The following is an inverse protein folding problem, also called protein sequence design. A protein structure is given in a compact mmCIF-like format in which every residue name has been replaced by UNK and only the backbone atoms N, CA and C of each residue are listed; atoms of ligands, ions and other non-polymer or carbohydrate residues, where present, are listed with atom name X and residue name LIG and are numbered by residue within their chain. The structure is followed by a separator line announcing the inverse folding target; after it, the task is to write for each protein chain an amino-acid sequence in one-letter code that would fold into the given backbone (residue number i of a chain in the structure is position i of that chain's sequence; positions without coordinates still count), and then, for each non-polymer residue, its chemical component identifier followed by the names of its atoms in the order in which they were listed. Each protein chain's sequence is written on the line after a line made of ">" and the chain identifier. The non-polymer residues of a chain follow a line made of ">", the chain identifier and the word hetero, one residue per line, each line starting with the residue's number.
data_IF_681666687935
#
_entry.id   IF_681666687935
#
_cell.length_a   1.000
_cell.length_b   1.000
_cell.length_c   1.000
_cell.angle_alpha   90.00
_cell.angle_beta   90.00
_cell.angle_gamma   90.00
#
_symmetry.space_group_name_H-M   'P 1'
#
loop_
_entity.id
_entity.type
_entity.pdbx_description
1 polymer ?
#
# COMPACT_ATOMS: atom_id res chain seq x y z
N UNK A 1 21.16 69.66 -15.22
CA UNK A 1 21.52 68.13 -15.57
C UNK A 1 22.41 67.71 -14.32
N UNK A 2 22.00 67.00 -13.59
CA UNK A 2 21.24 65.46 -13.17
C UNK A 2 21.23 64.97 -12.20
N UNK A 3 19.70 63.94 -12.43
CA UNK A 3 19.43 63.43 -11.13
C UNK A 3 20.08 62.33 -10.39
N UNK A 4 19.84 61.87 -9.34
CA UNK A 4 19.83 61.45 -8.00
C UNK A 4 19.17 60.18 -8.40
N UNK A 5 20.23 59.11 -8.78
CA UNK A 5 19.35 57.70 -8.96
C UNK A 5 19.59 56.81 -7.39
N UNK A 6 18.43 56.98 -6.87
CA UNK A 6 17.57 55.48 -5.71
C UNK A 6 18.41 54.76 -6.49
N UNK A 7 19.55 54.07 -5.62
CA UNK A 7 19.30 52.20 -5.79
C UNK A 7 18.77 51.45 -4.93
N UNK A 8 17.59 50.94 -5.43
CA UNK A 8 16.74 49.94 -4.89
C UNK A 8 17.92 48.89 -4.17
N UNK A 9 17.65 48.56 -3.06
CA UNK A 9 18.22 47.36 -2.55
C UNK A 9 17.10 46.82 -2.50
N UNK A 10 17.32 45.10 -3.55
CA UNK A 10 16.69 44.03 -3.56
C UNK A 10 16.56 43.41 -2.36
N UNK A 11 15.47 43.55 -1.75
CA UNK A 11 15.18 42.03 -0.47
C UNK A 11 14.69 41.04 -1.66
N UNK A 12 15.52 39.84 -1.83
CA UNK A 12 15.41 39.01 -2.26
C UNK A 12 14.47 37.73 -1.07
N UNK A 13 13.41 38.10 -1.17
CA UNK A 13 11.89 37.28 -0.72
C UNK A 13 12.15 35.47 -1.04
N UNK A 14 13.29 34.78 -0.35
CA UNK A 14 13.25 33.31 -0.13
C UNK A 14 11.97 32.79 0.06
N UNK A 15 10.72 32.83 -1.02
CA UNK A 15 9.59 31.52 -0.46
C UNK A 15 10.12 30.58 -0.39
N UNK A 16 10.39 29.72 0.74
CA UNK A 16 10.46 28.10 0.86
C UNK A 16 8.80 28.00 0.44
N UNK A 17 8.95 27.57 -0.31
CA UNK A 17 7.87 26.52 -1.10
C UNK A 17 8.40 25.25 -0.43
N UNK A 18 7.58 24.56 0.58
CA UNK A 18 8.24 23.47 1.06
C UNK A 18 6.83 22.47 0.26
N UNK A 19 7.37 21.79 -0.46
CA UNK A 19 6.74 20.77 -1.02
C UNK A 19 6.34 19.78 0.07
N UNK A 20 5.26 20.20 0.82
CA UNK A 20 4.60 19.20 1.41
C UNK A 20 4.38 17.70 1.01
N UNK A 21 5.09 16.99 1.10
CA UNK A 21 5.35 15.59 0.33
C UNK A 21 4.17 14.74 0.91
N UNK A 22 3.00 14.93 -0.14
CA UNK A 22 1.57 14.67 0.41
C UNK A 22 1.57 13.19 0.93
N UNK A 23 1.45 12.53 1.91
CA UNK A 23 1.16 11.00 2.18
C UNK A 23 0.22 10.19 0.92
N UNK A 24 0.59 8.99 1.02
CA UNK A 24 -0.74 8.29 0.27
C UNK A 24 -2.16 8.88 0.30
N UNK A 25 -3.26 9.25 -0.72
CA UNK A 25 -4.26 9.64 -0.52
C UNK A 25 -4.95 8.45 0.02
N UNK A 26 -6.00 8.59 0.99
CA UNK A 26 -7.31 7.56 1.06
C UNK A 26 -8.08 7.61 -0.32
N UNK A 27 -8.07 6.10 -0.27
CA UNK A 27 -9.30 5.29 -0.77
C UNK A 27 -10.47 6.45 -1.16
N UNK A 28 -10.94 6.46 -2.50
CA UNK A 28 -12.43 6.96 -2.46
C UNK A 28 -13.09 6.67 -1.88
N UNK A 29 -14.28 7.13 -1.74
CA UNK A 29 -15.55 5.95 -0.48
C UNK A 29 -16.34 5.41 -1.66
N UNK A 30 -16.67 5.68 -2.64
CA UNK A 30 -16.89 4.85 -3.96
C UNK A 30 -16.23 3.67 -4.21
N UNK A 31 -15.22 3.35 -3.49
CA UNK A 31 -14.34 2.15 -3.72
C UNK A 31 -15.31 0.91 -2.31
N UNK A 32 -15.67 1.51 -1.65
CA UNK A 32 -16.54 1.19 -0.80
C UNK A 32 -17.96 0.65 -1.12
N UNK A 33 -18.35 1.71 -2.10
CA UNK A 33 -20.21 1.60 -2.04
C UNK A 33 -21.02 0.70 -3.05
N UNK A 34 -21.58 0.30 -3.13
CA UNK A 34 -22.22 -0.54 -3.92
C UNK A 34 -21.32 -2.01 -4.19
N UNK A 35 -20.63 -2.52 -3.69
CA UNK A 35 -19.89 -3.76 -3.88
C UNK A 35 -20.85 -4.76 -3.41
N UNK A 36 -21.07 -6.05 -4.16
CA UNK A 36 -22.14 -7.69 -3.96
C UNK A 36 -21.48 -8.35 -3.73
N UNK A 37 -19.91 -8.69 -3.44
CA UNK A 37 -18.96 -9.38 -3.33
C UNK A 37 -17.52 -8.42 -2.58
N UNK A 38 -17.40 -9.63 -1.74
CA UNK A 38 -16.19 -9.13 -1.58
C UNK A 38 -14.74 -9.77 -2.29
N UNK A 39 -13.65 -9.09 -2.60
CA UNK A 39 -12.31 -9.25 -3.31
C UNK A 39 -11.78 -10.77 -2.91
N UNK A 40 -11.88 -11.14 -1.38
CA UNK A 40 -11.69 -12.42 -1.31
C UNK A 40 -12.44 -13.97 -1.90
N UNK A 41 -13.78 -13.53 -2.29
CA UNK A 41 -14.80 -14.31 -2.61
C UNK A 41 -14.60 -14.57 -4.09
N UNK A 42 -13.82 -13.71 -4.81
CA UNK A 42 -13.67 -13.49 -6.37
C UNK A 42 -12.26 -14.47 -6.54
N UNK A 43 -11.14 -14.32 -5.96
CA UNK A 43 -10.18 -15.29 -6.27
C UNK A 43 -9.99 -15.67 -5.13
N UNK A 44 -9.57 -17.67 -5.67
CA UNK A 44 -8.95 -18.28 -4.38
C UNK A 44 -7.38 -17.84 -4.50
N UNK A 45 -6.92 -16.66 -3.75
CA UNK A 45 -5.42 -16.63 -3.63
C UNK A 45 -5.12 -17.64 -2.63
N UNK A 46 -3.86 -17.76 -2.86
CA UNK A 46 -3.24 -18.80 -1.70
C UNK A 46 -2.72 -17.59 -0.44
N UNK A 47 -2.88 -18.35 0.80
CA UNK A 47 -2.51 -17.70 1.87
C UNK A 47 -1.30 -16.97 1.58
N UNK A 48 -1.27 -15.49 1.30
CA UNK A 48 0.54 -14.86 1.41
C UNK A 48 1.47 -14.78 2.56
N UNK A 49 0.49 -15.27 4.10
CA UNK A 49 1.80 -14.84 5.07
C UNK A 49 1.07 -16.65 6.05
N UNK A 50 2.03 -16.97 6.90
CA UNK A 50 1.82 -18.37 7.46
C UNK A 50 0.86 -17.25 8.90
N UNK A 51 -0.13 -18.35 9.35
CA UNK A 51 -1.57 -17.74 9.99
C UNK A 51 -1.04 -17.24 11.55
N UNK A 52 0.12 -17.83 12.34
CA UNK A 52 0.89 -17.64 13.03
C UNK A 52 1.59 -16.18 13.47
N UNK A 53 1.65 -15.69 12.26
CA UNK A 53 2.79 -14.77 11.92
C UNK A 53 1.56 -13.59 12.03
N UNK A 54 0.64 -13.94 11.06
CA UNK A 54 -0.79 -12.80 10.64
C UNK A 54 -1.32 -12.46 12.44
N UNK A 55 -1.87 -13.68 12.76
CA UNK A 55 -2.30 -13.61 14.33
C UNK A 55 -1.39 -12.95 15.97
N UNK A 56 0.00 -12.86 15.33
CA UNK A 56 0.69 -12.36 16.46
C UNK A 56 0.63 -10.99 16.06
N UNK A 57 0.84 -10.86 15.09
CA UNK A 57 0.55 -9.15 14.73
C UNK A 57 -0.39 -8.27 14.56
N UNK A 58 -1.71 -9.15 14.78
CA UNK A 58 -3.18 -8.64 14.53
C UNK A 58 -3.10 -8.11 17.02
N UNK A 59 -2.76 -9.14 17.17
CA UNK A 59 -2.52 -8.94 18.59
C UNK A 59 -1.18 -8.26 18.82
N UNK A 60 -0.71 -7.67 18.50
CA UNK A 60 0.25 -7.00 19.19
C UNK A 60 -0.15 -5.31 18.60
N UNK A 61 -0.56 -5.24 17.29
CA UNK A 61 -1.40 -4.02 16.57
C UNK A 61 -3.21 -3.82 16.49
N UNK A 62 -3.47 -3.50 17.63
CA UNK A 62 -4.81 -3.31 17.38
C UNK A 62 -5.31 -2.52 16.19
N UNK A 63 -5.92 -3.06 15.75
CA UNK A 63 -6.73 -2.42 14.16
C UNK A 63 -7.79 -1.08 14.95
N UNK A 64 -6.88 0.05 14.15
CA UNK A 64 -8.44 1.26 14.16
C UNK A 64 -8.97 1.26 12.46
N UNK A 65 -10.19 1.15 12.67
CA UNK A 65 -10.79 1.18 11.45
C UNK A 65 -10.81 2.35 10.75
N UNK A 66 -10.07 2.05 9.44
CA UNK A 66 -9.95 3.47 8.81
C UNK A 66 -11.56 4.62 8.38
N UNK A 67 -11.32 6.01 8.68
CA UNK A 67 -12.37 6.69 8.50
C UNK A 67 -12.01 7.10 7.13
N UNK A 68 -13.51 6.74 6.33
CA UNK A 68 -13.61 7.42 4.68
C UNK A 68 -12.94 8.75 4.69
N UNK A 69 -11.96 9.01 4.00
CA UNK A 69 -11.91 10.17 3.25
C UNK A 69 -11.06 11.18 4.00
N UNK A 70 -10.29 10.53 5.55
CA UNK A 70 -9.41 11.38 6.31
C UNK A 70 -8.14 10.58 6.25
N UNK A 71 -7.45 11.37 6.01
CA UNK A 71 -6.24 11.67 5.82
C UNK A 71 -5.37 10.61 6.87
N UNK A 72 -4.53 9.29 6.69
CA UNK A 72 -3.96 8.39 8.27
C UNK A 72 -2.87 9.04 8.26
N UNK A 73 -2.36 9.30 9.11
CA UNK A 73 -1.10 9.52 10.23
C UNK A 73 -0.12 8.83 9.94
N UNK A 74 -0.21 7.35 9.52
CA UNK A 74 0.76 6.29 9.48
C UNK A 74 0.25 4.98 8.61
N UNK A 75 1.01 4.77 8.47
CA UNK A 75 0.65 2.95 7.79
C UNK A 75 -0.17 2.04 8.55
N UNK A 76 -0.29 1.29 7.93
CA UNK A 76 -0.71 0.08 8.57
C UNK A 76 0.12 -0.66 9.74
N UNK A 77 0.28 -1.04 11.02
CA UNK A 77 0.97 -1.17 11.76
C UNK A 77 1.05 -2.63 11.38
N UNK A 78 -0.24 -3.54 11.52
CA UNK A 78 -0.12 -4.58 11.59
C UNK A 78 0.65 -5.28 9.41
N UNK A 79 0.91 -4.53 8.56
CA UNK A 79 1.34 -4.84 7.18
C UNK A 79 2.96 -4.94 7.99
N UNK A 80 3.24 -3.43 8.29
CA UNK A 80 4.78 -3.46 9.14
C UNK A 80 5.11 -4.57 9.87
N UNK A 81 4.50 -4.97 10.78
CA UNK A 81 4.97 -6.68 11.87
C UNK A 81 4.83 -7.59 10.61
N UNK A 82 3.96 -7.81 9.92
CA UNK A 82 4.21 -9.12 8.65
C UNK A 82 5.45 -8.75 8.25
N UNK A 83 5.32 -7.86 7.81
CA UNK A 83 6.90 -7.66 6.60
C UNK A 83 8.37 -7.82 7.21
N UNK A 84 8.36 -7.23 8.79
CA UNK A 84 9.27 -7.16 9.41
C UNK A 84 9.59 -8.57 9.76
N UNK A 85 8.24 -9.34 10.14
CA UNK A 85 8.70 -10.60 10.48
C UNK A 85 9.24 -11.87 9.75
N UNK A 86 8.82 -11.47 8.33
CA UNK A 86 8.92 -12.13 7.26
C UNK A 86 10.56 -11.36 6.03
N UNK A 87 11.17 -11.06 7.02
CA UNK A 87 12.25 -9.89 6.98
C UNK A 87 12.18 -8.95 5.17
N UNK A 88 11.18 -9.07 5.37
CA UNK A 88 10.97 -7.79 3.56
C UNK A 88 11.04 -6.63 3.91
N UNK A 89 10.88 -5.90 4.96
CA UNK A 89 10.95 -4.76 5.74
C UNK A 89 12.06 -4.62 6.55
N UNK A 90 12.91 -3.55 6.36
CA UNK A 90 13.69 -3.16 7.53
C UNK A 90 14.43 -1.58 7.04
N UNK A 91 14.68 -0.97 8.12
CA UNK A 91 14.93 0.62 7.94
C UNK A 91 14.72 1.64 6.46
N UNK A 92 13.13 1.66 6.16
CA UNK A 92 12.50 1.90 5.51
C UNK A 92 12.66 1.32 4.24
N UNK A 93 13.20 0.39 3.75
CA UNK A 93 13.39 -0.30 2.59
C UNK A 93 12.56 -1.46 2.61
N UNK A 94 11.76 -2.06 1.44
CA UNK A 94 11.48 -3.38 0.98
C UNK A 94 12.76 -4.50 0.41
N UNK A 95 13.28 -5.24 0.95
CA UNK A 95 13.49 -6.57 0.23
C UNK A 95 12.48 -7.06 -0.46
N UNK A 96 13.37 -6.72 -2.03
CA UNK A 96 12.33 -7.42 -3.07
C UNK A 96 12.80 -9.24 -3.26
N UNK A 97 13.98 -9.16 -3.11
CA UNK A 97 14.43 -10.69 -2.93
C UNK A 97 13.59 -11.55 -1.78
N UNK A 98 13.93 -11.04 -0.83
CA UNK A 98 13.12 -11.87 0.44
C UNK A 98 11.58 -11.68 0.02
N UNK A 99 11.06 -11.05 -0.53
CA UNK A 99 9.59 -10.87 -0.65
C UNK A 99 8.86 -11.52 -1.87
N UNK A 100 9.73 -12.12 -2.72
CA UNK A 100 10.12 -13.51 -3.89
C UNK A 100 10.08 -14.63 -3.47
N UNK A 101 10.82 -14.58 -2.55
CA UNK A 101 11.40 -16.28 -1.99
C UNK A 101 10.05 -16.45 -0.80
N UNK A 102 9.45 -15.43 -0.27
CA UNK A 102 8.22 -15.53 1.16
C UNK A 102 6.92 -16.04 -0.30
N UNK A 103 7.19 -15.54 -1.12
CA UNK A 103 5.64 -15.32 -1.89
C UNK A 103 5.78 -16.85 -2.74
N UNK A 104 6.99 -17.42 -3.19
CA UNK A 104 7.23 -18.70 -3.41
C UNK A 104 6.70 -19.66 -2.19
N UNK A 105 7.17 -19.50 -1.40
CA UNK A 105 7.04 -20.45 0.15
C UNK A 105 6.05 -20.47 0.14
N UNK A 106 5.14 -19.34 0.14
CA UNK A 106 3.72 -19.39 0.87
C UNK A 106 2.74 -20.22 -0.70
N UNK A 107 2.99 -19.85 -1.96
CA UNK A 107 2.02 -20.24 -2.89
C UNK A 107 2.62 -21.58 -3.09
N UNK A 108 3.52 -22.30 -2.72
CA UNK A 108 4.24 -24.32 -2.79
C UNK A 108 3.80 -24.01 -4.13
N UNK A 109 2.83 -24.96 -4.85
CA UNK A 109 2.88 -25.98 -5.92
C UNK A 109 1.65 -25.04 -6.97
N UNK A 110 1.33 -23.78 -6.40
CA UNK A 110 0.49 -23.09 -7.31
C UNK A 110 1.05 -22.84 -8.26
N UNK A 111 0.97 -23.31 -9.59
CA UNK A 111 2.24 -22.93 -10.75
C UNK A 111 1.39 -21.60 -11.63
N UNK A 112 -0.30 -21.13 -11.35
CA UNK A 112 -0.68 -20.15 -12.07
C UNK A 112 -0.11 -18.73 -11.27
N UNK A 113 -0.04 -18.99 -9.76
CA UNK A 113 0.03 -17.49 -9.37
C UNK A 113 2.00 -17.65 -9.30
N UNK A 114 2.64 -18.39 -9.04
CA UNK A 114 3.71 -18.80 -8.95
C UNK A 114 4.36 -18.28 -10.15
N UNK A 115 3.82 -17.82 -11.52
CA UNK A 115 4.84 -17.20 -12.75
C UNK A 115 4.25 -15.69 -12.36
N UNK A 116 3.54 -15.69 -11.31
CA UNK A 116 3.67 -14.13 -11.71
C UNK A 116 4.08 -13.32 -10.49
N UNK A 117 4.77 -13.94 -9.85
CA UNK A 117 5.18 -13.26 -8.31
C UNK A 117 6.76 -12.61 -8.89
N UNK A 118 7.48 -13.09 -9.82
CA UNK A 118 8.32 -11.78 -10.32
C UNK A 118 7.74 -10.48 -10.88
N UNK A 119 6.91 -10.33 -11.49
CA UNK A 119 6.77 -9.14 -11.86
C UNK A 119 5.63 -8.11 -10.80
N UNK A 120 4.84 -9.09 -10.19
CA UNK A 120 3.91 -8.80 -9.26
C UNK A 120 4.39 -7.96 -8.22
N UNK A 121 6.24 -8.64 -8.00
CA UNK A 121 6.51 -8.12 -6.59
C UNK A 121 7.38 -6.92 -7.37
N UNK A 122 8.07 -6.51 -8.50
CA UNK A 122 8.76 -5.98 -8.97
C UNK A 122 7.69 -4.34 -9.53
N UNK A 123 6.70 -4.47 -9.96
CA UNK A 123 5.87 -3.58 -9.92
C UNK A 123 5.68 -3.19 -8.76
N UNK A 124 5.03 -3.69 -7.41
CA UNK A 124 4.64 -2.70 -5.77
C UNK A 124 6.31 -2.88 -5.50
N UNK A 125 7.45 -3.07 -5.62
CA UNK A 125 8.36 -2.56 -4.89
C UNK A 125 8.70 -1.11 -5.85
N UNK A 126 8.74 -1.32 -7.20
CA UNK A 126 8.50 0.10 -7.55
C UNK A 126 7.93 1.13 -7.37
N UNK A 127 6.49 0.42 -7.29
CA UNK A 127 5.87 1.42 -6.54
C UNK A 127 5.84 2.53 -5.56
N UNK A 128 5.95 1.30 -4.36
CA UNK A 128 6.59 2.17 -3.37
C UNK A 128 7.46 2.94 -3.36
N UNK A 129 8.71 2.40 -4.23
CA UNK A 129 9.84 2.85 -3.65
C UNK A 129 9.89 3.81 -4.54
N UNK A 130 9.51 4.75 -5.44
CA UNK A 130 9.73 5.68 -6.21
C UNK A 130 8.74 6.70 -5.97
N UNK A 131 7.40 6.22 -5.24
CA UNK A 131 6.42 7.33 -4.57
C UNK A 131 6.85 8.24 -3.53
N UNK A 132 7.16 9.27 -3.38
CA UNK A 132 7.66 9.88 -1.64
C UNK A 132 6.57 9.78 -0.79
N UNK A 133 5.32 10.16 -1.33
CA UNK A 133 4.01 9.75 -0.25
C UNK A 133 4.09 8.44 0.26
N UNK A 134 5.11 7.53 -0.04
CA UNK A 134 5.61 5.94 1.27
C UNK A 134 6.80 6.48 1.89
N UNK A 135 6.87 7.65 1.65
CA UNK A 135 8.11 8.09 2.37
C UNK A 135 8.19 9.07 3.10
N UNK A 136 7.09 9.03 3.53
CA UNK A 136 6.49 10.56 4.28
C UNK A 136 7.35 9.83 6.01
N UNK A 137 7.47 10.62 7.22
CA UNK A 137 7.69 10.17 8.59
C UNK A 137 6.47 10.48 9.07
N UNK A 138 5.88 8.79 9.70
CA UNK A 138 4.29 8.55 10.42
C UNK A 138 4.28 8.93 11.31
N UNK A 139 3.50 9.79 11.84
CA UNK A 139 3.15 10.03 12.92
C UNK A 139 2.24 8.62 13.62
N UNK A 140 2.74 8.28 14.70
CA UNK A 140 1.97 7.54 15.45
C UNK A 140 0.26 7.83 16.00
N UNK A 141 -0.30 7.30 15.67
CA UNK A 141 -1.49 7.41 16.40
C UNK A 141 -2.12 6.65 17.79
N UNK A 142 -1.20 6.05 18.24
CA UNK A 142 -1.31 5.73 19.85
C UNK A 142 0.21 6.27 20.27
N UNK A 143 -0.05 6.27 21.62
CA UNK A 143 1.16 6.91 22.66
C UNK A 143 2.00 5.91 23.00
N UNK A 144 3.24 6.02 22.79
CA UNK A 144 4.28 4.92 23.30
C UNK A 144 4.80 4.19 22.22
N UNK A 145 4.34 4.61 21.27
CA UNK A 145 5.26 3.88 19.52
C UNK A 145 5.63 4.71 19.24
N UNK A 146 6.63 4.43 18.20
CA UNK A 146 6.71 4.85 16.96
C UNK A 146 5.50 4.94 15.80
N UNK A 147 5.22 6.09 14.57
CA UNK A 147 4.42 5.39 13.67
C UNK A 147 4.87 4.78 12.88
N UNK A 148 3.83 3.51 12.28
CA UNK A 148 3.93 2.72 11.16
C UNK A 148 4.20 3.22 9.78
N UNK A 149 5.19 2.91 8.95
CA UNK A 149 5.59 3.64 7.53
C UNK A 149 4.41 3.01 6.37
N UNK A 150 4.11 3.77 5.97
CA UNK A 150 3.37 4.27 4.82
C UNK A 150 3.44 2.58 3.81
N UNK A 151 4.74 2.62 3.56
CA UNK A 151 5.45 1.35 2.70
C UNK A 151 4.92 -0.17 2.83
N UNK A 152 4.95 -0.58 4.23
CA UNK A 152 4.12 -1.76 4.36
C UNK A 152 2.99 -2.07 3.62
N UNK A 153 1.94 -1.22 3.67
CA UNK A 153 0.59 -0.98 3.71
C UNK A 153 0.72 -1.21 2.22
N UNK A 154 1.60 -0.03 1.51
CA UNK A 154 1.10 0.39 -0.24
C UNK A 154 1.76 -0.89 -0.71
N UNK A 155 3.07 -1.50 -0.62
CA UNK A 155 3.43 -2.70 -0.96
C UNK A 155 2.39 -3.83 -0.83
N UNK A 156 2.07 -4.13 0.13
CA UNK A 156 0.75 -5.43 0.73
C UNK A 156 -0.39 -4.90 -0.47
N UNK A 157 -0.75 -4.20 -0.01
CA UNK A 157 -2.19 -3.62 -1.19
C UNK A 157 -1.87 -4.07 -2.81
N UNK A 158 -0.77 -3.36 -3.14
CA UNK A 158 -0.15 -3.65 -4.88
C UNK A 158 0.07 -5.28 -4.76
N UNK A 159 0.50 -5.96 -4.17
CA UNK A 159 0.90 -7.36 -4.43
C UNK A 159 -0.71 -7.82 -4.67
N UNK A 160 -1.71 -7.78 -3.64
CA UNK A 160 -3.28 -8.37 -3.38
C UNK A 160 -3.68 -7.83 -5.00
N UNK A 161 -3.82 -6.47 -5.02
CA UNK A 161 -4.06 -6.07 -6.21
C UNK A 161 -4.20 -6.45 -7.52
N UNK A 162 -2.73 -6.27 -7.60
CA UNK A 162 -1.83 -7.20 -8.88
C UNK A 162 -2.17 -8.88 -9.18
N UNK A 163 -2.09 -9.69 -7.85
CA UNK A 163 -2.49 -11.02 -7.99
C UNK A 163 -4.31 -11.18 -8.42
N UNK A 164 -5.05 -10.51 -7.87
CA UNK A 164 -6.51 -10.39 -7.99
C UNK A 164 -6.77 -9.65 -9.47
N UNK A 165 -6.23 -9.17 -9.79
CA UNK A 165 -6.75 -8.53 -11.58
C UNK A 165 -6.20 -9.57 -12.61
N UNK A 166 -5.06 -10.09 -11.75
CA UNK A 166 -3.90 -11.26 -12.75
C UNK A 166 -4.54 -12.82 -12.27
N UNK A 167 -5.91 -12.79 -11.26
CA UNK A 167 -6.03 -14.08 -11.20
C UNK A 167 -6.38 -15.09 -11.72
N UNK A 168 -5.65 -16.65 -11.81
CA UNK A 168 -5.72 -17.52 -13.02
C UNK A 168 -7.33 -17.93 -13.11
N UNK A 169 -7.69 -18.31 -14.21
CA UNK A 169 -9.01 -18.45 -14.29
C UNK A 169 -9.35 -19.49 -13.65
N UNK A 170 -8.63 -20.84 -13.62
CA UNK A 170 -8.97 -22.09 -12.35
C UNK A 170 -9.44 -21.49 -10.89
N UNK A 171 -8.62 -20.32 -10.39
CA UNK A 171 -8.56 -19.67 -9.15
C UNK A 171 -10.03 -18.81 -9.37
N UNK A 172 -10.68 -18.43 -10.31
CA UNK A 172 -11.17 -17.07 -10.67
C UNK A 172 -13.20 -17.26 -10.36
N UNK A 173 -13.79 -17.14 -9.54
CA UNK A 173 -15.00 -16.89 -9.53
C UNK A 173 -15.46 -15.96 -10.53
N UNK A 174 -16.66 -16.65 -11.81
CA UNK A 174 -17.03 -15.91 -13.19
C UNK A 174 -18.55 -15.17 -12.84
N UNK A 175 -18.69 -14.12 -12.68
CA UNK A 175 -19.58 -13.08 -11.47
C UNK A 175 -19.21 -12.16 -12.09
N UNK A 176 -20.35 -11.17 -12.63
CA UNK A 176 -20.47 -9.94 -12.97
C UNK A 176 -19.98 -8.98 -11.89
N UNK A 177 -20.11 -9.08 -10.78
CA UNK A 177 -19.58 -8.22 -9.29
C UNK A 177 -18.10 -8.86 -9.09
N UNK A 178 -17.61 -9.90 -9.51
CA UNK A 178 -16.56 -10.04 -9.28
C UNK A 178 -15.43 -9.15 -10.18
N UNK A 179 -16.13 -9.30 -12.03
CA UNK A 179 -15.43 -8.50 -12.64
C UNK A 179 -15.68 -6.67 -12.44
N UNK A 180 -16.64 -6.03 -11.81
CA UNK A 180 -17.03 -5.11 -11.22
C UNK A 180 -15.53 -4.94 -10.31
N UNK A 181 -15.34 -5.76 -9.23
CA UNK A 181 -14.23 -5.44 -8.41
C UNK A 181 -12.73 -5.46 -9.14
N UNK A 182 -12.31 -6.17 -9.37
CA UNK A 182 -11.66 -5.95 -10.80
C UNK A 182 -11.43 -4.53 -11.72
N UNK A 183 -12.47 -4.28 -11.91
CA UNK A 183 -12.57 -2.65 -12.63
C UNK A 183 -12.33 -2.03 -11.48
N UNK A 184 -12.68 -1.38 -10.20
CA UNK A 184 -12.28 -0.82 -9.47
C UNK A 184 -11.24 -0.49 -8.76
N UNK A 185 -10.80 -2.24 -8.79
CA UNK A 185 -9.06 -1.32 -8.61
C UNK A 185 -8.06 -1.32 -10.05
N UNK A 186 -8.31 -1.37 -10.81
CA UNK A 186 -8.05 -0.47 -12.43
C UNK A 186 -8.07 1.15 -12.09
N UNK A 187 -9.09 1.78 -11.48
CA UNK A 187 -9.58 2.34 -11.46
C UNK A 187 -9.07 3.45 -10.37
N UNK A 188 -8.59 2.74 -9.55
CA UNK A 188 -7.14 3.26 -8.39
C UNK A 188 -7.81 2.71 -7.12
N UNK A 189 -8.99 2.10 -6.46
CA UNK A 189 -8.92 1.40 -5.47
C UNK A 189 -8.00 0.46 -5.18
N UNK A 190 -7.88 0.48 -3.83
CA UNK A 190 -6.70 -0.32 -3.15
C UNK A 190 -7.37 -1.83 -2.69
N UNK A 191 -7.58 -2.94 -2.88
CA UNK A 191 -7.54 -4.23 -2.45
C UNK A 191 -8.49 -4.44 -1.18
N UNK A 192 -7.78 -3.67 -0.37
CA UNK A 192 -8.62 -3.89 0.82
C UNK A 192 -9.77 -2.92 1.33
N UNK A 193 -10.03 -1.98 0.24
CA UNK A 193 -11.02 -0.78 0.73
C UNK A 193 -12.83 -2.19 0.00
N UNK A 194 -11.84 -3.48 -0.55
CA UNK A 194 -13.05 -4.30 -1.34
C UNK A 194 -13.20 -5.43 -0.71
N UNK A 195 -12.67 -5.53 0.15
CA UNK A 195 -12.87 -6.31 1.40
C UNK A 195 -14.16 -6.12 2.33
N UNK A 196 -14.50 -5.13 2.48
CA UNK A 196 -15.46 -4.97 3.39
C UNK A 196 -16.93 -5.30 2.99
#
# INVERSE_FOLDING_TARGET
>A
MSKFQVSASTVALLLLIGSAVAQPKPDDPSCMEGNQKKALDCCRMPTLVEQSVMNRCITENPMTPPVPGVQRKEGCCIAQCVLVSLNVFKDNTIDRDAAKRVLTQSFGTNAGFNALIGGVVDECFNQVNNNAAYKVTPVASAPGRPGCSFMPEGFVNCIKSRFFQQCPDAAWTKDAACDQLKQKISTGCSFGSLMG
#
